data_IF_031147177478
#
_entry.id   IF_031147177478
#
_cell.length_a   1.000
_cell.length_b   1.000
_cell.length_c   1.000
_cell.angle_alpha   90.00
_cell.angle_beta   90.00
_cell.angle_gamma   90.00
#
_symmetry.space_group_name_H-M   'P 1'
#
loop_
_entity.id
_entity.type
_entity.pdbx_description
1 polymer ?
#
# COMPACT_ATOMS: atom_id res chain seq x y z
N UNK A 1 -7.25 -22.67 -8.09
CA UNK A 1 -7.61 -22.18 -9.41
C UNK A 1 -7.89 -20.51 -9.18
N UNK A 2 -6.96 -19.61 -9.27
CA UNK A 2 -7.20 -18.29 -8.56
C UNK A 2 -8.84 -18.04 -9.48
N UNK A 3 -10.17 -17.17 -8.89
CA UNK A 3 -10.67 -16.89 -9.55
C UNK A 3 -10.58 -15.71 -10.45
N UNK A 4 -11.18 -15.86 -11.50
CA UNK A 4 -10.66 -14.63 -12.67
C UNK A 4 -11.66 -13.63 -12.07
N UNK A 5 -12.66 -13.24 -11.37
CA UNK A 5 -12.87 -11.75 -11.13
C UNK A 5 -11.91 -11.59 -9.82
N UNK A 6 -11.34 -12.37 -9.21
CA UNK A 6 -10.01 -11.65 -8.26
C UNK A 6 -9.23 -11.12 -8.95
N UNK A 7 -8.88 -11.84 -10.13
CA UNK A 7 -7.52 -10.99 -11.04
C UNK A 7 -7.75 -9.91 -11.59
N UNK A 8 -9.02 -10.23 -12.24
CA UNK A 8 -9.71 -8.89 -12.95
C UNK A 8 -9.85 -7.84 -11.84
N UNK A 9 -10.14 -8.08 -10.45
CA UNK A 9 -9.93 -7.05 -9.32
C UNK A 9 -9.08 -6.04 -8.82
N UNK A 10 -8.29 -6.89 -9.04
CA UNK A 10 -6.72 -6.43 -8.86
C UNK A 10 -6.11 -5.47 -10.11
N UNK A 11 -6.32 -6.03 -11.25
CA UNK A 11 -5.76 -5.18 -12.63
C UNK A 11 -6.59 -3.52 -12.23
N UNK A 12 -7.98 -3.67 -12.08
CA UNK A 12 -8.83 -2.90 -11.81
C UNK A 12 -8.63 -1.80 -10.69
N UNK A 13 -7.96 -2.36 -9.63
CA UNK A 13 -7.25 -1.32 -8.46
C UNK A 13 -6.41 -0.84 -8.96
N UNK A 14 -4.91 -1.80 -9.71
CA UNK A 14 -3.75 -0.93 -10.42
C UNK A 14 -4.04 0.15 -10.84
N UNK A 15 -5.14 0.27 -11.65
CA UNK A 15 -5.57 1.36 -12.51
C UNK A 15 -6.55 1.93 -12.02
N UNK A 16 -6.52 2.40 -10.65
CA UNK A 16 -7.65 2.98 -9.83
C UNK A 16 -9.09 3.29 -10.76
N UNK A 17 -9.50 1.98 -11.31
CA UNK A 17 -10.85 1.79 -11.81
C UNK A 17 -11.43 1.80 -10.71
N UNK A 18 -12.02 2.60 -10.13
CA UNK A 18 -13.08 2.07 -9.18
C UNK A 18 -14.22 1.79 -9.57
N UNK A 19 -14.98 1.55 -10.72
CA UNK A 19 -16.32 0.87 -11.67
C UNK A 19 -15.83 -0.31 -11.70
N UNK A 20 -14.85 -0.77 -12.80
CA UNK A 20 -14.16 -1.90 -12.56
C UNK A 20 -13.90 -2.91 -10.84
N UNK A 21 -13.62 -2.16 -10.57
CA UNK A 21 -13.30 -3.16 -8.98
C UNK A 21 -14.86 -3.51 -8.36
N UNK A 22 -16.03 -2.37 -8.53
CA UNK A 22 -17.74 -2.85 -8.07
C UNK A 22 -17.92 -3.70 -9.11
N UNK A 23 -17.94 -3.97 -10.28
CA UNK A 23 -18.42 -4.96 -10.79
C UNK A 23 -18.02 -6.31 -10.79
N UNK A 24 -16.64 -6.37 -10.27
CA UNK A 24 -15.96 -7.63 -9.89
C UNK A 24 -16.24 -7.99 -8.87
N UNK A 25 -16.80 -6.95 -7.80
CA UNK A 25 -16.89 -7.20 -6.08
C UNK A 25 -17.82 -7.79 -6.05
N UNK A 26 -18.97 -7.76 -7.00
CA UNK A 26 -20.21 -8.43 -7.05
C UNK A 26 -20.26 -10.15 -7.26
N UNK A 27 -18.91 -10.03 -8.11
CA UNK A 27 -18.59 -11.41 -8.51
C UNK A 27 -17.92 -12.41 -7.69
N UNK A 28 -16.56 -11.31 -7.05
CA UNK A 28 -16.07 -12.09 -5.90
C UNK A 28 -16.62 -12.70 -4.73
N UNK A 29 -18.17 -12.02 -4.33
CA UNK A 29 -19.17 -12.28 -2.88
C UNK A 29 -19.30 -13.70 -3.42
N UNK A 30 -19.91 -13.91 -4.43
CA UNK A 30 -20.48 -15.40 -4.94
C UNK A 30 -19.14 -16.61 -4.78
N UNK A 31 -17.96 -16.31 -5.01
CA UNK A 31 -16.74 -17.14 -5.31
C UNK A 31 -15.41 -17.07 -4.23
N UNK A 32 -15.76 -16.14 -3.60
CA UNK A 32 -14.55 -16.31 -2.58
C UNK A 32 -15.06 -16.36 -1.21
N UNK A 33 -13.89 -17.18 0.04
CA UNK A 33 -14.16 -16.72 1.14
C UNK A 33 -14.76 -15.56 1.67
N UNK A 34 -15.53 -15.59 2.65
CA UNK A 34 -15.91 -14.17 2.96
C UNK A 34 -14.47 -13.19 3.78
N UNK A 35 -12.96 -13.66 4.22
CA UNK A 35 -12.09 -13.03 4.80
C UNK A 35 -11.37 -12.42 2.78
N UNK A 36 -11.42 -13.15 2.18
CA UNK A 36 -10.89 -12.50 0.68
C UNK A 36 -11.50 -11.87 -0.09
N UNK A 37 -13.13 -11.78 0.28
CA UNK A 37 -14.33 -10.64 -0.13
C UNK A 37 -14.16 -9.49 0.46
N UNK A 38 -14.19 -9.58 1.86
CA UNK A 38 -14.06 -8.65 2.89
C UNK A 38 -13.04 -7.58 2.58
N UNK A 39 -11.80 -8.70 2.69
CA UNK A 39 -10.42 -7.64 2.11
C UNK A 39 -10.44 -7.05 1.20
N UNK A 40 -11.13 -7.19 0.22
CA UNK A 40 -11.14 -6.68 -1.13
C UNK A 40 -12.49 -5.32 -1.17
N UNK A 41 -13.56 -5.70 -0.38
CA UNK A 41 -14.42 -4.56 -0.48
C UNK A 41 -13.66 -3.45 0.91
N UNK A 42 -13.03 -3.77 1.14
CA UNK A 42 -12.02 -2.91 2.07
C UNK A 42 -11.32 -2.14 1.25
N UNK A 43 -10.26 -3.07 0.33
CA UNK A 43 -9.65 -1.78 -0.95
C UNK A 43 -10.55 -0.96 -1.49
N UNK A 44 -11.66 -1.45 -2.65
CA UNK A 44 -12.56 -1.10 -3.12
C UNK A 44 -12.97 0.08 -2.29
N UNK A 45 -13.51 0.41 -1.24
CA UNK A 45 -13.56 1.69 -0.35
C UNK A 45 -12.73 2.52 -0.16
N UNK A 46 -11.50 2.02 0.15
CA UNK A 46 -10.09 2.93 0.19
C UNK A 46 -10.01 3.64 -0.85
N UNK A 47 -9.91 2.74 -2.00
CA UNK A 47 -9.84 3.48 -3.51
C UNK A 47 -11.03 4.79 -3.79
N UNK A 48 -12.16 4.30 -3.73
CA UNK A 48 -13.19 5.19 -3.80
C UNK A 48 -12.76 6.51 -2.76
N UNK A 49 -12.06 6.51 -1.74
CA UNK A 49 -12.23 7.64 -0.85
C UNK A 49 -13.38 7.50 0.48
N UNK A 50 -13.85 6.21 0.54
CA UNK A 50 -15.00 6.18 1.30
C UNK A 50 -14.46 5.51 2.55
N UNK A 51 -13.55 6.34 3.50
CA UNK A 51 -12.80 6.18 4.67
C UNK A 51 -13.80 5.29 5.73
N UNK A 52 -15.03 5.44 5.83
CA UNK A 52 -15.89 5.34 6.75
C UNK A 52 -16.01 3.55 6.46
N UNK A 53 -16.66 3.05 5.66
CA UNK A 53 -17.40 2.13 5.23
C UNK A 53 -15.59 0.83 5.01
N UNK A 54 -14.71 1.52 5.06
CA UNK A 54 -13.44 1.05 4.52
C UNK A 54 -12.95 0.57 6.12
N UNK A 55 -13.34 1.72 7.29
CA UNK A 55 -12.94 1.03 8.88
C UNK A 55 -13.66 -0.01 8.92
N UNK A 56 -15.28 0.42 9.08
CA UNK A 56 -16.28 -0.92 9.31
C UNK A 56 -15.80 -2.10 8.79
N UNK A 57 -15.99 -2.02 7.56
CA UNK A 57 -15.31 -3.35 7.23
C UNK A 57 -14.13 -4.03 7.20
N UNK A 58 -13.06 -2.90 8.19
CA UNK A 58 -12.17 -3.69 8.27
C UNK A 58 -12.09 -4.40 9.45
N UNK A 59 -13.16 -3.87 10.34
CA UNK A 59 -13.33 -4.88 11.85
C UNK A 59 -13.93 -5.59 11.08
N UNK A 60 -15.04 -5.63 10.80
CA UNK A 60 -15.78 -6.98 10.22
C UNK A 60 -14.57 -8.29 9.65
N UNK A 61 -13.97 -7.42 9.14
CA UNK A 61 -12.85 -8.79 8.21
C UNK A 61 -12.09 -9.43 9.78
N UNK A 62 -11.20 -8.00 10.65
CA UNK A 62 -10.73 -8.75 11.89
C UNK A 62 -11.75 -9.49 12.45
N UNK A 63 -12.76 -9.37 12.89
CA UNK A 63 -13.83 -10.03 13.43
C UNK A 63 -14.37 -11.30 13.00
N UNK A 64 -13.99 -12.07 11.60
CA UNK A 64 -14.30 -12.87 10.67
C UNK A 64 -13.19 -13.79 11.34
N UNK A 65 -11.69 -13.30 10.94
CA UNK A 65 -10.49 -13.71 11.19
C UNK A 65 -10.18 -14.31 12.58
N UNK A 66 -10.69 -13.46 13.46
CA UNK A 66 -10.51 -14.04 15.24
C UNK A 66 -11.58 -15.25 14.67
N UNK A 67 -12.81 -15.35 14.38
CA UNK A 67 -13.66 -16.54 14.50
C UNK A 67 -12.84 -17.82 13.72
N UNK A 68 -12.07 -17.28 12.97
CA UNK A 68 -11.47 -18.57 11.70
C UNK A 68 -10.17 -18.70 11.83
N UNK A 69 -9.41 -19.37 12.88
CA UNK A 69 -7.96 -18.77 13.20
C UNK A 69 -7.24 -19.71 11.76
N UNK A 70 -7.61 -20.74 10.96
CA UNK A 70 -6.59 -21.64 10.13
C UNK A 70 -6.63 -20.75 8.95
N UNK A 71 -7.30 -19.14 8.91
CA UNK A 71 -7.11 -18.56 7.60
C UNK A 71 -5.85 -17.57 7.68
N UNK A 72 -5.80 -17.75 9.39
CA UNK A 72 -4.91 -16.31 9.90
C UNK A 72 -3.26 -16.90 10.20
N UNK A 73 -2.97 -18.14 10.00
CA UNK A 73 -1.85 -18.59 10.19
C UNK A 73 -0.65 -18.45 9.28
N UNK A 74 -0.80 -18.27 8.39
CA UNK A 74 0.37 -17.56 7.22
C UNK A 74 0.33 -16.46 7.05
N UNK A 75 1.63 -16.01 6.83
CA UNK A 75 2.42 -14.96 6.74
C UNK A 75 2.13 -13.86 5.64
N UNK A 76 1.50 -14.16 4.70
CA UNK A 76 1.10 -13.85 3.52
C UNK A 76 -0.30 -13.01 4.01
N UNK A 77 -1.24 -13.74 5.21
CA UNK A 77 -2.37 -12.87 5.31
C UNK A 77 -1.94 -11.91 6.87
N UNK A 78 -0.66 -11.93 7.18
CA UNK A 78 -0.38 -10.71 7.88
C UNK A 78 0.01 -9.83 6.88
N UNK A 79 0.62 -9.97 6.31
CA UNK A 79 1.35 -8.48 5.65
C UNK A 79 0.30 -8.03 5.06
N UNK A 80 -0.81 -8.68 4.12
CA UNK A 80 -1.85 -8.36 3.88
C UNK A 80 -2.79 -7.20 4.71
N UNK A 81 -3.19 -7.52 5.95
CA UNK A 81 -3.41 -6.64 6.74
C UNK A 81 -2.81 -5.75 7.48
N UNK A 82 -1.63 -5.67 7.62
CA UNK A 82 -0.37 -4.67 7.86
C UNK A 82 -0.55 -3.20 7.08
N UNK A 83 -0.49 -3.99 5.44
CA UNK A 83 -0.54 -2.80 4.23
C UNK A 83 -1.73 -2.94 4.05
N UNK A 84 -3.33 -3.38 4.58
CA UNK A 84 -4.66 -2.73 4.34
C UNK A 84 -4.73 -1.32 5.62
N UNK A 85 -4.34 -2.01 6.45
CA UNK A 85 -3.77 -0.90 8.32
C UNK A 85 -3.56 0.49 7.73
N UNK A 86 -2.50 0.40 7.29
CA UNK A 86 -0.89 1.47 6.35
C UNK A 86 -1.84 2.25 5.30
N UNK A 87 -2.57 1.78 4.38
CA UNK A 87 -3.15 1.68 3.52
C UNK A 87 -4.17 3.31 4.11
N UNK A 88 -5.40 2.76 5.08
CA UNK A 88 -6.39 3.21 5.40
C UNK A 88 -6.01 4.78 6.47
N UNK A 89 -4.69 3.97 7.10
CA UNK A 89 -4.37 4.91 8.19
C UNK A 89 -4.01 6.33 7.26
N UNK A 90 -2.95 5.77 5.93
CA UNK A 90 -1.95 7.17 5.17
C UNK A 90 -3.72 8.07 4.32
N UNK A 91 -4.37 7.39 3.94
CA UNK A 91 -6.04 8.15 3.02
C UNK A 91 -6.44 8.55 4.14
N UNK A 92 -6.60 8.77 5.59
CA UNK A 92 -6.93 8.89 6.44
C UNK A 92 -6.40 10.06 7.12
N UNK A 93 -4.95 10.66 6.88
CA UNK A 93 -3.68 11.52 7.34
C UNK A 93 -3.03 11.26 8.66
N UNK A 94 -3.42 9.73 8.83
CA UNK A 94 -1.93 9.69 9.71
C UNK A 94 -1.23 8.88 9.63
N UNK A 95 0.24 9.93 8.82
CA UNK A 95 1.10 9.55 8.25
C UNK A 95 2.17 8.73 9.22
N UNK A 96 2.12 8.75 10.46
CA UNK A 96 3.50 8.38 12.00
C UNK A 96 2.53 6.58 11.84
N UNK A 97 0.88 6.37 11.89
CA UNK A 97 0.84 4.65 11.86
C UNK A 97 0.41 4.34 10.79
N UNK A 98 0.85 4.68 9.56
CA UNK A 98 1.04 4.38 8.24
C UNK A 98 1.92 3.32 7.68
N UNK A 99 3.09 4.38 8.38
CA UNK A 99 4.16 4.22 8.41
C UNK A 99 4.55 3.15 9.25
N UNK A 100 4.44 2.81 10.47
CA UNK A 100 4.35 1.70 11.66
C UNK A 100 4.02 0.64 10.98
N UNK A 101 2.81 0.50 10.21
CA UNK A 101 2.00 -0.71 9.69
C UNK A 101 2.67 -1.00 8.54
N UNK A 102 2.99 -0.37 7.54
CA UNK A 102 3.80 -0.46 6.78
C UNK A 102 5.18 -0.81 6.76
N UNK A 103 5.58 -0.69 8.18
CA UNK A 103 7.11 -1.32 8.41
C UNK A 103 7.29 -2.92 8.97
N UNK A 104 6.07 -2.74 9.59
CA UNK A 104 5.57 -4.46 10.10
C UNK A 104 4.86 -5.30 8.69
N UNK A 105 4.55 -4.76 7.93
CA UNK A 105 4.36 -5.75 6.71
C UNK A 105 5.98 -5.76 5.96
N UNK A 106 6.59 -4.72 5.87
CA UNK A 106 7.76 -5.13 4.98
C UNK A 106 8.91 -6.09 5.76
N UNK A 107 8.27 -5.53 7.27
CA UNK A 107 9.33 -7.36 8.18
C UNK A 107 8.75 -8.18 7.99
N UNK A 108 7.93 -8.57 7.71
CA UNK A 108 7.08 -9.83 7.60
C UNK A 108 7.62 -10.56 6.11
N UNK A 109 7.62 -9.85 5.40
CA UNK A 109 8.28 -10.10 4.08
C UNK A 109 9.71 -10.65 4.03
N UNK A 110 10.20 -10.16 4.96
CA UNK A 110 11.65 -10.60 5.23
C UNK A 110 12.73 -10.34 4.02
N UNK A 111 12.14 -10.31 3.07
CA UNK A 111 13.28 -9.83 1.25
C UNK A 111 13.17 -8.49 1.23
N UNK A 112 13.90 -7.81 0.63
CA UNK A 112 14.23 -6.64 0.84
C UNK A 112 13.74 -6.20 -0.78
N UNK A 113 13.71 -6.94 -2.03
CA UNK A 113 13.07 -6.88 -3.07
C UNK A 113 11.66 -7.09 -3.45
N UNK A 114 11.02 -8.01 -2.94
CA UNK A 114 9.60 -8.02 -2.75
C UNK A 114 8.94 -7.16 -1.75
N UNK A 115 9.76 -6.54 -0.72
CA UNK A 115 9.24 -5.76 -0.08
C UNK A 115 9.54 -4.01 -0.59
N UNK A 116 10.10 -3.75 -1.94
CA UNK A 116 9.98 -2.47 -2.05
C UNK A 116 9.08 -1.46 -2.34
N UNK A 117 7.71 -1.78 -2.92
CA UNK A 117 6.50 -1.16 -2.81
C UNK A 117 5.62 -0.85 -1.28
N UNK A 118 6.09 -1.49 -0.33
CA UNK A 118 6.02 -1.34 1.05
C UNK A 118 6.61 -0.73 1.81
N UNK A 119 8.04 -0.79 1.37
CA UNK A 119 9.02 -0.01 1.84
C UNK A 119 8.33 1.27 1.28
N UNK A 120 8.46 1.39 0.27
CA UNK A 120 8.22 2.81 -0.71
C UNK A 120 7.43 3.36 0.51
N UNK A 121 6.01 3.05 0.74
CA UNK A 121 4.93 3.49 0.80
C UNK A 121 5.10 3.87 2.65
N UNK A 122 5.86 2.96 3.56
CA UNK A 122 6.93 3.47 4.92
C UNK A 122 7.29 4.66 4.86
N UNK A 123 8.67 4.84 3.72
CA UNK A 123 9.09 5.97 3.72
C UNK A 123 8.65 7.21 3.28
N UNK A 124 7.67 7.17 2.51
CA UNK A 124 6.59 8.35 1.83
C UNK A 124 5.39 8.34 3.19
N UNK A 125 5.05 7.65 4.19
CA UNK A 125 4.55 7.91 5.17
C UNK A 125 5.70 9.06 6.21
N UNK A 126 6.61 8.36 6.05
CA UNK A 126 7.12 9.16 7.29
C UNK A 126 7.89 10.30 7.11
N UNK A 127 7.97 10.53 5.91
CA UNK A 127 8.16 11.40 5.30
C UNK A 127 6.81 13.10 5.35
N UNK A 128 5.67 11.96 5.40
CA UNK A 128 4.50 13.02 5.24
C UNK A 128 4.37 13.59 6.73
N UNK A 129 4.89 12.60 7.83
CA UNK A 129 4.85 12.32 8.98
C UNK A 129 5.80 14.07 9.37
N UNK A 130 7.07 14.47 8.91
CA UNK A 130 7.69 15.23 9.11
C UNK A 130 9.30 14.93 9.25
N UNK A 131 9.28 13.06 9.22
CA UNK A 131 10.29 12.26 9.02
C UNK A 131 11.18 12.34 7.85
N UNK A 132 11.27 14.14 7.28
CA UNK A 132 11.63 14.06 5.83
C UNK A 132 12.91 13.30 5.77
N UNK A 133 13.78 14.13 6.27
CA UNK A 133 15.29 12.99 5.93
C UNK A 133 15.69 12.04 6.09
N UNK A 134 14.65 10.95 7.50
CA UNK A 134 14.90 9.37 7.11
C UNK A 134 14.12 9.07 6.05
N UNK A 135 13.22 9.58 5.69
CA UNK A 135 12.15 9.11 4.43
C UNK A 135 13.18 9.40 2.96
N UNK A 136 14.10 10.18 3.05
CA UNK A 136 14.97 10.61 1.80
C UNK A 136 16.48 9.36 1.94
N UNK A 137 16.99 9.58 3.00
CA UNK A 137 17.52 8.53 3.15
C UNK A 137 16.86 6.35 2.48
N UNK A 138 15.69 6.47 3.23
CA UNK A 138 15.09 5.22 3.12
C UNK A 138 14.61 5.24 1.42
N UNK A 139 14.36 6.24 1.17
CA UNK A 139 13.82 6.45 -0.58
C UNK A 139 15.49 5.78 -1.52
N UNK A 140 16.22 6.49 -0.95
CA UNK A 140 17.81 6.04 -1.54
C UNK A 140 17.74 5.02 -1.58
N UNK A 141 18.11 4.03 -0.50
CA UNK A 141 17.90 3.07 -0.59
C UNK A 141 16.73 1.82 -1.23
N UNK A 142 16.06 2.46 -1.95
CA UNK A 142 15.09 1.82 -3.12
C UNK A 142 15.51 1.71 -3.92
N UNK A 143 15.96 3.44 -4.20
CA UNK A 143 16.41 3.26 -5.66
C UNK A 143 17.96 2.73 -5.96
N UNK A 144 18.76 2.49 -4.93
CA UNK A 144 19.75 1.81 -5.17
C UNK A 144 19.46 0.22 -5.36
N UNK A 145 18.56 -0.44 -5.11
CA UNK A 145 17.64 -1.38 -5.07
C UNK A 145 17.23 -1.67 -6.79
N UNK A 146 16.62 -0.62 -7.61
CA UNK A 146 16.03 -0.33 -8.52
C UNK A 146 15.91 1.01 -8.73
N UNK A 147 17.01 1.14 -9.78
CA UNK A 147 17.49 2.58 -9.90
C UNK A 147 16.00 3.54 -10.53
N UNK A 148 15.20 2.64 -11.10
CA UNK A 148 14.29 3.52 -12.13
C UNK A 148 12.65 2.96 -11.40
N UNK A 149 12.93 3.09 -9.90
CA UNK A 149 11.55 2.71 -9.33
C UNK A 149 11.11 4.21 -8.97
N UNK A 150 10.00 4.44 -10.52
CA UNK A 150 9.44 5.49 -10.29
C UNK A 150 8.93 6.54 -9.00
N UNK A 151 8.12 5.67 -8.27
CA UNK A 151 7.61 6.09 -7.26
C UNK A 151 8.52 6.67 -6.16
N UNK A 152 9.88 6.23 -6.34
CA UNK A 152 10.86 6.42 -5.08
C UNK A 152 11.47 8.26 -5.66
N UNK A 153 12.06 7.89 -7.15
CA UNK A 153 11.88 9.16 -7.78
C UNK A 153 11.50 10.33 -7.18
N UNK A 154 9.91 10.22 -8.08
CA UNK A 154 9.04 11.44 -7.91
C UNK A 154 8.89 12.04 -6.11
N UNK A 155 8.90 10.56 -5.63
CA UNK A 155 9.01 11.14 -4.29
C UNK A 155 10.70 11.85 -3.14
N UNK A 156 11.83 11.13 -3.53
CA UNK A 156 12.89 11.71 -3.57
C UNK A 156 13.22 13.24 -4.29
N UNK A 157 12.69 13.55 -5.35
CA UNK A 157 12.18 14.77 -5.78
C UNK A 157 11.18 15.80 -4.63
N UNK A 158 10.34 15.32 -4.48
CA UNK A 158 8.96 16.05 -3.66
C UNK A 158 10.17 16.29 -2.36
N UNK A 159 10.68 15.44 -1.81
CA UNK A 159 10.80 15.67 -0.19
C UNK A 159 12.36 16.35 -0.28
N UNK A 160 13.43 16.93 -1.31
CA UNK A 160 14.54 17.43 -1.42
C UNK A 160 14.25 18.87 -1.70
N UNK A 161 13.04 19.32 -2.66
CA UNK A 161 12.34 20.30 -3.03
C UNK A 161 11.99 20.98 -1.62
N UNK A 162 11.18 20.28 -0.87
CA UNK A 162 10.36 20.56 0.61
C UNK A 162 11.37 20.83 1.60
N UNK A 163 12.16 20.65 1.44
CA UNK A 163 13.63 20.55 2.32
C UNK A 163 14.66 22.05 1.66
N UNK A 164 14.39 22.63 0.51
CA UNK A 164 15.38 23.71 -0.23
C UNK A 164 15.98 22.87 -1.39
N UNK A 165 16.39 21.92 -1.03
CA UNK A 165 18.04 20.73 -2.02
C UNK A 165 17.18 20.81 -3.38
N UNK A 166 17.11 22.27 -4.37
CA UNK A 166 16.72 22.20 -5.61
C UNK A 166 17.22 21.16 -6.38
N UNK A 167 18.73 21.33 -6.19
CA UNK A 167 19.87 20.93 -7.39
C UNK A 167 19.79 19.46 -7.47
N UNK A 168 19.30 18.48 -6.17
CA UNK A 168 18.98 17.02 -5.75
C UNK A 168 17.62 16.53 -6.06
N UNK A 169 16.40 17.74 -6.65
CA UNK A 169 15.05 17.51 -6.36
C UNK A 169 15.31 17.05 -8.02
N UNK A 170 16.01 18.43 -8.85
CA UNK A 170 16.19 18.61 -9.58
C UNK A 170 16.60 16.48 -10.59
N UNK A 171 17.68 16.62 -10.41
CA UNK A 171 18.60 14.85 -10.72
C UNK A 171 17.47 14.00 -10.52
N UNK A 172 17.01 13.56 -9.51
CA UNK A 172 15.74 12.74 -9.20
C UNK A 172 14.69 12.55 -10.35
N UNK A 173 14.49 13.79 -10.27
CA UNK A 173 13.10 14.03 -11.92
C UNK A 173 13.53 13.87 -12.98
N UNK A 174 14.92 14.63 -13.35
CA UNK A 174 15.67 14.40 -14.85
C UNK A 174 15.78 12.41 -14.80
N UNK A 175 15.97 12.04 -13.90
CA UNK A 175 16.39 10.62 -13.92
C UNK A 175 14.84 9.79 -14.50
N UNK A 176 13.94 10.50 -13.30
CA UNK A 176 12.45 9.80 -13.48
C UNK A 176 11.93 10.24 -14.74
N UNK A 177 12.19 11.31 -15.38
CA UNK A 177 12.06 11.68 -17.47
C UNK A 177 12.83 11.06 -18.06
N UNK A 178 13.84 10.47 -17.88
CA UNK A 178 15.09 9.79 -18.73
C UNK A 178 14.70 8.37 -18.78
N UNK A 179 14.24 7.21 -17.74
CA UNK A 179 13.92 6.30 -17.09
C UNK A 179 13.12 5.27 -18.57
#
# INVERSE_FOLDING_TARGET
>A
MENLSVFRFNIYRTLHDVRGMERELVKVRNVADDWSYLYRLCQYNIEKNDLASARQNYKDLLYYVEKHPDNNSQRSTLVSFAFLEGKLAFKSGNYSEAGNEYNQAAIILFDTTTSVSTRYFQYLSRGKAGQIQSAIDGLMNLVAINPNYAPALVALSEFNLSIGRKTEATIYLQHFLNS
#
